data_IF_690963729016
#
_entry.id   IF_690963729016
#
_cell.length_a   1.000
_cell.length_b   1.000
_cell.length_c   1.000
_cell.angle_alpha   90.00
_cell.angle_beta   90.00
_cell.angle_gamma   90.00
#
_symmetry.space_group_name_H-M   'P 1'
#
loop_
_entity.id
_entity.type
_entity.pdbx_description
1 polymer ?
#
# COMPACT_ATOMS: atom_id res chain seq x y z
N UNK A 1 32.38 31.05 18.33
CA UNK A 1 31.45 30.87 18.06
C UNK A 1 31.07 29.66 18.83
N UNK A 2 30.47 29.23 19.63
CA UNK A 2 29.87 28.70 20.11
C UNK A 2 30.06 26.77 19.62
N UNK A 3 31.04 26.11 20.51
CA UNK A 3 31.15 24.45 19.77
C UNK A 3 29.77 24.21 19.49
N UNK A 4 28.86 24.34 20.53
CA UNK A 4 27.46 24.24 20.59
C UNK A 4 26.60 24.07 18.61
N UNK A 5 27.17 24.98 18.10
CA UNK A 5 26.48 25.58 16.85
C UNK A 5 27.07 24.83 15.82
N UNK A 6 28.19 24.32 15.84
CA UNK A 6 29.24 23.27 14.77
C UNK A 6 28.36 22.23 14.98
N UNK A 7 28.21 21.05 15.96
CA UNK A 7 27.73 20.12 16.15
C UNK A 7 26.21 19.78 15.80
N UNK A 8 25.45 20.88 15.44
CA UNK A 8 24.42 21.50 14.93
C UNK A 8 24.51 21.73 13.76
N UNK A 9 24.85 22.03 13.18
CA UNK A 9 25.03 22.25 11.20
C UNK A 9 25.68 20.62 11.02
N UNK A 10 26.38 20.01 11.72
CA UNK A 10 26.95 18.85 11.06
C UNK A 10 25.85 17.97 11.32
N UNK A 11 25.44 17.68 12.26
CA UNK A 11 24.39 16.52 11.94
C UNK A 11 23.18 16.81 11.04
N UNK A 12 22.49 18.44 11.09
CA UNK A 12 21.86 18.40 9.87
C UNK A 12 22.50 18.36 8.59
N UNK A 13 23.66 18.41 8.36
CA UNK A 13 24.57 17.77 7.20
C UNK A 13 24.32 16.45 6.51
N UNK A 14 24.10 15.95 8.21
CA UNK A 14 24.40 14.01 7.64
C UNK A 14 22.92 13.77 7.43
N UNK A 15 21.31 14.64 8.18
CA UNK A 15 20.26 13.93 8.06
C UNK A 15 19.83 14.09 6.56
N UNK A 16 20.47 15.39 5.87
CA UNK A 16 20.23 16.39 4.74
C UNK A 16 20.82 15.06 3.71
N UNK A 17 21.55 14.73 3.54
CA UNK A 17 22.60 13.41 2.64
C UNK A 17 21.77 12.47 3.07
N UNK A 18 21.31 11.60 4.01
CA UNK A 18 20.48 10.82 4.10
C UNK A 18 19.54 10.51 3.14
N UNK A 19 18.67 11.67 3.58
CA UNK A 19 17.43 12.30 2.80
C UNK A 19 17.59 12.47 1.41
N UNK A 20 18.96 12.81 0.97
CA UNK A 20 19.13 13.39 -0.67
C UNK A 20 19.51 11.72 -1.15
N UNK A 21 20.26 10.70 -0.17
CA UNK A 21 20.88 9.26 -0.78
C UNK A 21 19.00 8.59 -0.58
N UNK A 22 18.24 8.47 0.28
CA UNK A 22 17.14 7.58 -0.17
C UNK A 22 16.30 8.26 -1.14
N UNK A 23 16.45 9.71 -1.46
CA UNK A 23 15.26 10.28 -2.34
C UNK A 23 16.26 9.80 -3.58
N UNK A 24 17.20 9.73 -3.73
CA UNK A 24 18.17 9.67 -5.05
C UNK A 24 17.86 7.53 -5.21
N UNK A 25 18.17 6.97 -4.48
CA UNK A 25 17.38 5.54 -4.11
C UNK A 25 16.16 5.19 -5.04
N UNK A 26 15.24 6.04 -4.40
CA UNK A 26 13.63 5.79 -4.48
C UNK A 26 13.60 6.18 -5.90
N UNK A 27 14.12 7.31 -6.56
CA UNK A 27 13.90 7.87 -7.71
C UNK A 27 14.28 7.16 -9.06
N UNK A 28 15.60 6.32 -8.42
CA UNK A 28 16.41 5.15 -9.46
C UNK A 28 15.28 4.37 -9.85
N UNK A 29 14.64 3.67 -8.63
CA UNK A 29 13.84 2.44 -8.69
C UNK A 29 12.85 2.80 -9.07
N UNK A 30 11.86 3.98 -9.46
CA UNK A 30 10.51 4.35 -9.63
C UNK A 30 9.88 5.64 -10.25
N UNK A 31 11.51 6.30 -10.80
CA UNK A 31 11.04 6.83 -12.31
C UNK A 31 10.42 6.56 -13.25
N UNK A 32 10.77 5.34 -13.77
CA UNK A 32 10.08 4.75 -14.71
C UNK A 32 8.33 4.34 -14.92
N UNK A 33 8.03 4.49 -13.66
CA UNK A 33 6.44 4.48 -13.40
C UNK A 33 5.86 5.31 -13.75
N UNK A 34 6.20 6.36 -14.00
CA UNK A 34 5.61 7.99 -14.55
C UNK A 34 4.94 7.78 -15.82
N UNK A 35 5.36 7.00 -16.94
CA UNK A 35 4.81 7.05 -18.17
C UNK A 35 3.74 5.75 -18.23
N UNK A 36 3.39 5.11 -17.00
CA UNK A 36 3.34 3.76 -16.92
C UNK A 36 1.39 4.23 -17.26
N UNK A 37 0.53 3.35 -18.03
CA UNK A 37 -0.85 3.89 -18.20
C UNK A 37 -1.55 3.40 -17.38
N UNK A 38 -3.11 3.98 -17.45
CA UNK A 38 -3.57 3.33 -15.77
C UNK A 38 -4.15 1.98 -16.53
N UNK A 39 -4.49 0.91 -15.45
CA UNK A 39 -4.80 -0.67 -15.21
C UNK A 39 -6.58 -0.24 -15.53
N UNK A 40 -7.16 -1.10 -15.66
CA UNK A 40 -8.39 -1.50 -15.99
C UNK A 40 -9.03 -1.18 -14.33
N UNK A 41 -8.32 -1.62 -13.14
CA UNK A 41 -8.64 -1.33 -12.13
C UNK A 41 -8.48 -0.01 -11.73
N UNK A 42 -7.12 1.19 -12.27
CA UNK A 42 -7.83 2.13 -11.83
C UNK A 42 -8.80 2.95 -12.91
N UNK A 43 -9.41 2.83 -14.00
CA UNK A 43 -10.23 3.30 -14.35
C UNK A 43 -11.45 2.91 -13.49
N UNK A 44 -11.39 2.02 -13.61
CA UNK A 44 -12.74 1.20 -12.78
C UNK A 44 -12.77 2.36 -11.49
N UNK A 45 -12.38 2.16 -10.79
CA UNK A 45 -12.64 2.90 -9.15
C UNK A 45 -12.09 4.14 -9.69
N UNK A 46 -11.68 4.97 -10.56
CA UNK A 46 -11.86 6.54 -10.64
C UNK A 46 -13.35 6.69 -11.24
N UNK A 47 -13.94 6.07 -12.15
CA UNK A 47 -14.86 6.01 -12.84
C UNK A 47 -16.20 5.47 -11.58
N UNK A 48 -15.99 5.12 -10.80
CA UNK A 48 -16.47 4.53 -9.52
C UNK A 48 -16.89 5.81 -8.57
N UNK A 49 -15.44 6.55 -8.02
CA UNK A 49 -15.73 7.64 -7.54
C UNK A 49 -15.99 9.02 -8.20
N UNK A 50 -16.16 8.99 -9.22
CA UNK A 50 -16.26 10.44 -10.07
C UNK A 50 -17.96 9.93 -10.00
N UNK A 51 -18.29 8.56 -10.98
CA UNK A 51 -19.85 8.73 -10.82
C UNK A 51 -20.79 8.95 -9.77
N UNK A 52 -20.31 8.82 -8.78
CA UNK A 52 -21.21 8.70 -7.22
C UNK A 52 -20.50 10.23 -6.22
N UNK A 53 -19.73 10.63 -6.71
CA UNK A 53 -19.38 11.81 -6.37
C UNK A 53 -18.86 11.73 -4.81
N UNK A 54 -18.35 12.92 -3.81
CA UNK A 54 -17.61 13.19 -2.39
C UNK A 54 -18.95 12.94 -1.81
N UNK A 55 -19.96 13.73 -1.75
CA UNK A 55 -21.28 13.31 -0.98
C UNK A 55 -21.13 12.01 -0.57
N UNK A 56 -21.74 10.77 -1.79
CA UNK A 56 -21.82 9.86 -1.21
C UNK A 56 -20.89 8.76 -0.36
N UNK A 57 -19.51 9.17 -0.92
CA UNK A 57 -18.69 8.97 -0.77
C UNK A 57 -18.67 8.95 0.59
N UNK A 58 -19.02 10.22 1.79
CA UNK A 58 -19.32 10.33 3.32
C UNK A 58 -20.54 9.98 3.59
N UNK A 59 -21.69 9.98 2.86
CA UNK A 59 -22.51 9.35 3.54
C UNK A 59 -22.51 7.96 3.58
N UNK A 60 -22.12 7.33 2.26
CA UNK A 60 -22.78 6.16 2.15
C UNK A 60 -21.53 4.78 2.26
N UNK A 61 -20.52 5.98 2.39
CA UNK A 61 -19.31 4.42 2.37
C UNK A 61 -18.05 4.81 3.84
N UNK A 62 -17.95 6.14 4.25
CA UNK A 62 -17.44 6.39 5.38
C UNK A 62 -18.00 5.84 6.45
N UNK A 63 -19.12 5.67 7.05
CA UNK A 63 -19.91 4.82 8.30
C UNK A 63 -18.99 3.72 8.04
N UNK A 64 -18.10 2.56 9.08
CA UNK A 64 -17.49 1.46 9.31
C UNK A 64 -18.47 0.24 8.88
N UNK A 65 -20.01 0.47 9.57
CA UNK A 65 -20.95 -0.97 9.74
C UNK A 65 -21.77 -0.96 8.48
N UNK A 66 -21.34 0.16 6.99
CA UNK A 66 -21.82 -0.08 5.67
C UNK A 66 -21.09 -1.24 5.21
N UNK A 67 -20.02 -0.95 4.90
CA UNK A 67 -18.66 -1.96 4.67
C UNK A 67 -18.74 -2.28 3.34
N UNK A 68 -19.07 -0.82 2.93
CA UNK A 68 -18.42 -1.27 1.28
C UNK A 68 -17.10 -0.44 0.93
N UNK A 69 -16.98 -0.16 -0.62
CA UNK A 69 -15.58 -0.32 -1.26
C UNK A 69 -15.12 1.23 -0.45
N UNK A 70 -13.55 1.20 -0.22
CA UNK A 70 -12.44 2.15 0.36
C UNK A 70 -12.62 3.33 0.08
N UNK A 71 -13.37 4.33 1.17
CA UNK A 71 -13.87 5.71 0.45
C UNK A 71 -12.37 6.44 0.50
N UNK A 72 -11.30 6.21 1.35
CA UNK A 72 -10.37 7.11 1.05
C UNK A 72 -9.79 7.35 -0.49
N UNK A 73 -10.18 6.04 -1.48
CA UNK A 73 -9.59 6.11 -2.49
C UNK A 73 -10.10 7.74 -3.01
N UNK A 74 -11.34 7.79 -2.96
CA UNK A 74 -12.24 9.24 -3.66
C UNK A 74 -11.20 10.51 -3.15
N UNK A 75 -10.18 10.19 -1.84
CA UNK A 75 -9.47 11.23 -1.43
C UNK A 75 -7.93 12.11 -2.18
N UNK A 76 -7.94 10.51 -3.13
CA UNK A 76 -6.32 10.28 -3.91
C UNK A 76 -6.95 10.82 -5.40
N UNK A 77 -8.25 10.14 -6.09
CA UNK A 77 -8.45 9.65 -7.44
C UNK A 77 -9.64 11.28 -7.52
N UNK A 78 -10.14 11.65 -7.51
CA UNK A 78 -11.21 13.13 -7.45
C UNK A 78 -10.03 14.08 -7.88
N UNK A 79 -9.57 15.08 -6.23
CA UNK A 79 -8.77 15.71 -6.89
C UNK A 79 -7.71 15.78 -8.09
N UNK A 80 -7.28 14.81 -8.10
CA UNK A 80 -6.62 14.47 -9.55
C UNK A 80 -7.20 14.71 -10.99
N UNK A 81 -8.32 13.35 -10.78
CA UNK A 81 -9.11 13.76 -11.81
C UNK A 81 -9.49 14.96 -12.07
N UNK A 82 -9.86 15.66 -10.84
CA UNK A 82 -10.12 17.39 -11.77
C UNK A 82 -8.80 18.30 -12.08
N UNK A 83 -8.13 18.15 -11.49
CA UNK A 83 -6.74 18.88 -12.00
C UNK A 83 -6.39 18.51 -13.21
N UNK A 84 -6.15 17.14 -13.29
CA UNK A 84 -5.23 16.37 -14.19
C UNK A 84 -5.74 15.50 -15.48
N UNK A 85 -7.10 15.11 -15.58
CA UNK A 85 -7.98 14.04 -16.02
C UNK A 85 -7.42 12.70 -16.10
N UNK A 86 -7.03 12.28 -17.41
CA UNK A 86 -7.21 11.01 -18.02
C UNK A 86 -5.08 11.45 -17.86
N UNK A 87 -4.21 11.60 -17.02
CA UNK A 87 -3.45 11.75 -17.29
C UNK A 87 -2.29 10.95 -16.27
N UNK A 88 -2.26 9.42 -16.41
CA UNK A 88 -1.86 8.97 -15.28
C UNK A 88 0.25 9.50 -14.51
N UNK A 89 0.23 10.38 -15.31
CA UNK A 89 1.86 10.95 -14.63
C UNK A 89 1.67 11.97 -13.07
N UNK A 90 0.48 12.65 -13.36
CA UNK A 90 -0.07 13.09 -11.95
C UNK A 90 -0.28 12.47 -10.71
N UNK A 91 -1.13 11.21 -11.26
CA UNK A 91 -1.43 9.54 -10.72
C UNK A 91 -0.25 9.06 -9.49
N UNK A 92 0.51 9.08 -10.48
CA UNK A 92 1.99 8.27 -10.20
C UNK A 92 2.65 8.82 -9.10
N UNK A 93 3.42 10.18 -9.70
CA UNK A 93 3.69 11.26 -8.60
C UNK A 93 3.16 11.54 -7.61
N UNK A 94 1.95 11.67 -6.96
CA UNK A 94 1.38 11.48 -6.24
C UNK A 94 1.31 10.04 -4.86
N UNK A 95 1.47 9.01 -6.01
CA UNK A 95 1.97 8.03 -5.15
C UNK A 95 3.19 8.20 -4.88
N UNK A 96 4.04 8.43 -5.78
CA UNK A 96 5.82 8.83 -5.27
C UNK A 96 5.88 9.43 -4.23
N UNK A 97 5.22 10.43 -4.15
CA UNK A 97 5.53 11.37 -2.80
C UNK A 97 4.67 10.74 -1.31
N UNK A 98 3.49 9.90 -1.51
CA UNK A 98 3.15 9.18 -0.94
C UNK A 98 3.97 7.41 0.35
N UNK A 99 4.55 7.30 -0.75
CA UNK A 99 5.58 6.48 -0.62
C UNK A 99 6.80 7.09 0.11
N UNK A 100 7.41 7.82 -0.47
CA UNK A 100 8.39 8.42 0.17
C UNK A 100 7.82 9.30 1.87
N UNK A 101 6.73 9.89 1.89
CA UNK A 101 6.47 10.08 3.17
C UNK A 101 5.82 8.51 4.30
N UNK A 102 5.50 7.15 3.86
CA UNK A 102 5.30 6.27 4.33
C UNK A 102 6.94 6.03 4.83
N UNK A 103 8.00 5.91 3.97
CA UNK A 103 9.85 5.71 4.69
C UNK A 103 9.78 6.25 5.30
N UNK A 104 9.36 7.68 5.32
CA UNK A 104 9.60 8.53 6.52
C UNK A 104 9.04 8.46 8.02
N UNK A 105 7.65 8.22 8.03
CA UNK A 105 7.11 7.42 8.95
C UNK A 105 7.52 6.11 9.34
N UNK A 106 7.56 4.70 8.66
CA UNK A 106 8.72 4.15 9.24
C UNK A 106 10.12 4.68 9.77
N UNK A 107 10.92 5.12 9.66
CA UNK A 107 11.92 6.02 10.32
C UNK A 107 11.60 6.35 11.41
N UNK A 108 10.69 7.15 11.51
CA UNK A 108 10.25 7.75 12.61
C UNK A 108 9.73 6.71 13.67
N UNK A 109 8.73 5.48 13.20
CA UNK A 109 8.69 4.79 13.74
C UNK A 109 9.81 3.84 14.92
N UNK A 110 10.47 3.08 13.62
CA UNK A 110 11.53 2.62 14.42
C UNK A 110 12.40 3.09 14.70
N UNK A 111 12.58 4.31 15.23
CA UNK A 111 13.69 5.26 15.74
C UNK A 111 12.78 5.61 17.35
N UNK A 112 11.17 5.29 17.68
CA UNK A 112 10.26 5.30 18.67
C UNK A 112 10.61 3.63 19.30
N UNK A 113 10.42 2.71 18.72
CA UNK A 113 10.78 1.37 19.01
C UNK A 113 12.30 0.93 19.55
N UNK A 114 13.17 1.92 19.82
CA UNK A 114 14.30 2.25 20.36
C UNK A 114 15.77 1.79 19.10
N UNK A 115 15.17 1.09 17.34
CA UNK A 115 15.95 0.53 16.79
C UNK A 115 17.46 1.51 16.35
N UNK A 116 17.50 2.64 17.21
CA UNK A 116 18.87 3.38 16.55
C UNK A 116 18.63 3.88 15.06
N UNK A 117 19.75 4.59 15.02
CA UNK A 117 19.43 5.93 13.92
C UNK A 117 20.13 4.98 12.40
N UNK A 118 20.91 4.47 12.08
CA UNK A 118 20.86 3.50 11.39
C UNK A 118 20.25 2.23 11.53
N UNK A 119 19.90 1.44 11.74
CA UNK A 119 18.62 0.45 11.49
C UNK A 119 17.49 1.26 11.30
N UNK A 120 16.71 2.02 11.53
CA UNK A 120 15.86 2.94 11.13
C UNK A 120 15.86 3.50 9.80
N UNK A 121 17.14 4.16 9.60
CA UNK A 121 17.65 4.50 7.95
C UNK A 121 17.45 3.64 7.19
N UNK A 122 18.40 2.22 7.40
CA UNK A 122 17.74 1.09 6.69
C UNK A 122 16.55 0.27 6.39
N UNK A 123 15.67 0.48 7.44
CA UNK A 123 14.59 -0.20 7.36
C UNK A 123 13.52 0.99 6.57
N UNK A 124 13.57 2.06 6.24
CA UNK A 124 13.17 3.18 5.49
C UNK A 124 13.68 3.18 4.28
N UNK A 125 14.91 2.66 3.93
CA UNK A 125 15.61 2.19 2.35
C UNK A 125 14.80 1.11 1.52
N UNK A 126 14.77 -0.19 2.47
CA UNK A 126 14.24 -0.96 2.52
C UNK A 126 12.39 -1.41 1.58
N UNK A 127 11.36 -0.30 3.01
CA UNK A 127 10.12 -0.05 2.36
C UNK A 127 10.31 0.99 1.28
N UNK A 128 11.26 1.86 1.09
CA UNK A 128 11.20 2.86 -0.45
C UNK A 128 11.06 2.03 -0.91
N UNK A 129 11.54 0.87 -1.71
CA UNK A 129 11.94 -0.18 -2.46
C UNK A 129 11.88 -1.20 -2.34
N UNK A 130 10.73 -2.18 -2.45
CA UNK A 130 11.17 -3.62 -2.75
C UNK A 130 10.78 -4.38 -3.88
N UNK A 131 11.21 -5.18 -4.72
CA UNK A 131 11.20 -5.48 -5.65
C UNK A 131 9.45 -6.89 -5.54
N UNK A 132 10.06 -7.01 -4.33
CA UNK A 132 8.92 -8.02 -4.04
C UNK A 132 7.45 -7.60 -4.54
N UNK A 133 7.41 -6.67 -3.54
CA UNK A 133 5.96 -5.41 -3.58
C UNK A 133 5.58 -4.30 -4.90
N UNK A 134 6.84 -5.25 -6.19
CA UNK A 134 6.54 -4.88 -7.24
C UNK A 134 5.09 -3.97 -7.84
N UNK A 135 4.17 -4.53 -7.97
CA UNK A 135 2.71 -3.57 -8.36
C UNK A 135 2.27 -2.40 -7.33
N UNK A 136 2.74 -2.62 -6.77
CA UNK A 136 2.85 -1.03 -5.52
C UNK A 136 3.68 -0.10 -6.13
N UNK A 137 4.65 -0.25 -7.24
CA UNK A 137 4.93 0.74 -8.10
C UNK A 137 4.87 1.43 -8.72
N UNK A 138 4.08 0.72 -9.66
CA UNK A 138 3.02 0.80 -11.26
C UNK A 138 1.53 0.61 -11.21
N UNK A 139 0.85 0.48 -10.20
CA UNK A 139 -0.56 -0.19 -10.43
C UNK A 139 -0.57 1.68 -9.46
N UNK A 140 -1.72 2.22 -10.00
CA UNK A 140 -2.29 3.21 -8.57
C UNK A 140 -3.34 2.72 -8.44
N UNK A 141 -3.84 1.62 -8.45
CA UNK A 141 -5.39 0.72 -7.82
C UNK A 141 -4.45 0.30 -6.28
N UNK A 142 -3.65 -0.06 -5.99
CA UNK A 142 -2.39 0.06 -5.33
C UNK A 142 -2.30 0.82 -4.13
N UNK A 143 -3.10 2.37 -4.64
CA UNK A 143 -2.85 3.52 -3.77
C UNK A 143 -3.78 3.36 -2.10
N UNK A 144 -4.49 2.19 -1.97
CA UNK A 144 -5.35 1.38 -0.68
C UNK A 144 -4.02 0.95 0.01
N UNK A 145 -3.06 0.21 -0.30
CA UNK A 145 -2.50 -0.13 0.48
C UNK A 145 -0.94 1.16 0.69
N UNK A 146 -1.32 2.08 0.14
CA UNK A 146 0.06 3.17 0.20
C UNK A 146 -1.06 3.83 1.37
N UNK A 147 -1.81 4.76 0.60
CA UNK A 147 -2.86 5.16 2.42
C UNK A 147 -2.79 4.28 3.62
N UNK A 148 -3.45 3.07 3.17
CA UNK A 148 -3.59 2.16 4.50
C UNK A 148 -1.97 2.41 5.49
N UNK A 149 -1.11 2.17 4.79
CA UNK A 149 0.61 1.81 5.40
C UNK A 149 0.51 3.64 6.40
N UNK A 150 0.36 4.77 5.37
CA UNK A 150 0.08 5.79 5.39
C UNK A 150 -0.49 6.09 6.96
N UNK A 151 -1.76 5.85 7.33
CA UNK A 151 -2.62 6.22 7.95
C UNK A 151 -2.13 5.05 9.47
N UNK A 152 -1.92 4.17 8.79
CA UNK A 152 -1.63 2.80 10.14
C UNK A 152 -0.31 3.43 11.11
N UNK A 153 0.68 3.12 10.07
CA UNK A 153 2.18 3.99 10.64
C UNK A 153 2.13 5.17 11.45
N UNK A 154 1.53 6.23 10.50
CA UNK A 154 1.25 7.31 11.38
C UNK A 154 0.32 7.09 12.45
N UNK A 155 -0.57 6.72 12.88
CA UNK A 155 -1.33 6.37 14.17
C UNK A 155 -0.04 5.73 15.14
N UNK A 156 0.60 4.53 14.58
CA UNK A 156 1.39 3.96 15.50
C UNK A 156 3.13 4.85 16.02
N UNK A 157 3.13 5.75 15.11
CA UNK A 157 4.00 7.16 15.61
C UNK A 157 3.46 7.99 16.76
N UNK A 158 2.15 8.56 16.30
CA UNK A 158 1.53 9.00 17.41
C UNK A 158 1.27 8.78 18.62
N UNK A 159 0.39 7.28 18.38
CA UNK A 159 0.74 6.60 19.94
C UNK A 159 2.31 6.49 20.95
N UNK A 160 3.52 5.59 20.06
CA UNK A 160 4.20 5.66 20.09
C UNK A 160 4.74 6.79 20.23
N UNK A 161 4.79 8.12 19.94
CA UNK A 161 5.52 9.01 20.66
C UNK A 161 5.08 9.96 22.18
N UNK A 162 4.03 9.34 22.52
CA UNK A 162 2.94 9.78 23.33
C UNK A 162 3.79 9.02 24.42
N UNK A 163 3.54 7.59 24.35
CA UNK A 163 3.97 6.80 25.41
C UNK A 163 5.46 6.39 25.90
N UNK A 164 6.08 6.69 24.71
CA UNK A 164 7.63 6.82 25.06
C UNK A 164 8.17 7.77 26.30
N UNK A 165 7.34 8.95 26.14
CA UNK A 165 7.28 9.75 27.36
C UNK A 165 6.31 9.05 28.32
N UNK A 166 6.35 8.07 28.51
CA UNK A 166 5.43 7.39 30.10
C UNK A 166 4.24 8.10 30.34
N UNK A 167 3.55 8.50 29.65
CA UNK A 167 2.59 9.10 29.59
C UNK A 167 1.27 8.40 28.54
N UNK A 168 -0.07 8.66 29.13
CA UNK A 168 -0.91 8.27 28.08
C UNK A 168 -1.26 9.16 27.78
N UNK A 169 -2.36 8.83 26.39
CA UNK A 169 -2.73 9.68 25.20
C UNK A 169 -4.04 10.77 25.90
N UNK A 170 -3.73 12.29 26.31
CA UNK A 170 -4.62 13.04 25.78
C UNK A 170 -6.33 12.50 25.05
N UNK A 171 -7.40 13.51 25.17
CA UNK A 171 -8.61 13.20 24.52
C UNK A 171 -8.31 14.37 23.14
N UNK A 172 -7.13 14.86 22.96
CA UNK A 172 -6.93 15.01 21.67
C UNK A 172 -6.32 14.04 20.51
N UNK A 173 -5.71 14.14 21.18
CA UNK A 173 -4.71 12.80 20.87
C UNK A 173 -4.82 11.63 20.73
N UNK A 174 -5.78 10.98 21.53
CA UNK A 174 -7.18 9.98 21.42
C UNK A 174 -8.07 9.85 20.36
N UNK A 175 -8.26 11.60 19.92
CA UNK A 175 -9.14 11.65 18.70
C UNK A 175 -8.50 11.60 17.54
N UNK A 176 -7.10 12.09 17.55
CA UNK A 176 -6.33 12.25 16.16
C UNK A 176 -6.05 10.81 16.05
N UNK A 177 -5.67 9.85 17.31
CA UNK A 177 -5.28 8.37 16.82
C UNK A 177 -6.46 7.97 16.27
N UNK A 178 -7.55 7.57 16.81
CA UNK A 178 -8.89 7.08 16.00
C UNK A 178 -9.11 7.48 14.79
N UNK A 179 -9.06 8.96 14.18
CA UNK A 179 -9.33 9.96 13.11
C UNK A 179 -7.74 9.41 12.37
N UNK A 180 -6.78 8.73 12.33
CA UNK A 180 -6.08 8.30 11.49
C UNK A 180 -6.64 6.53 11.28
N UNK A 181 -6.28 6.17 12.13
CA UNK A 181 -7.08 4.38 12.21
C UNK A 181 -8.71 4.68 11.55
N UNK A 182 -9.56 5.38 11.52
CA UNK A 182 -10.83 5.49 10.92
C UNK A 182 -10.25 5.26 9.64
N UNK A 183 -9.25 6.71 8.83
CA UNK A 183 -8.92 6.39 7.55
C UNK A 183 -7.92 5.32 7.05
N UNK A 184 -7.29 4.67 8.06
CA UNK A 184 -6.65 3.34 7.98
C UNK A 184 -7.95 2.30 7.36
N UNK A 185 -8.51 2.29 8.29
CA UNK A 185 -9.63 1.32 8.70
C UNK A 185 -10.35 1.47 6.81
N UNK A 186 -10.32 2.98 6.59
CA UNK A 186 -11.36 2.60 5.34
C UNK A 186 -10.43 2.92 3.78
N UNK A 187 -9.38 2.76 4.31
CA UNK A 187 -8.37 2.60 2.97
C UNK A 187 -7.97 1.13 2.92
N UNK A 188 -7.81 0.09 3.68
CA UNK A 188 -7.10 -1.13 3.84
C UNK A 188 -7.43 -2.05 5.14
N UNK A 189 -8.14 -3.58 4.26
CA UNK A 189 -8.61 -4.18 5.58
C UNK A 189 -7.66 -4.45 6.41
N UNK A 190 -6.45 -4.69 6.21
CA UNK A 190 -5.15 -5.00 7.22
C UNK A 190 -5.56 -4.25 8.30
N UNK A 191 -5.54 -2.83 7.96
CA UNK A 191 -5.24 -1.83 9.44
C UNK A 191 -6.48 -2.84 10.61
N UNK A 192 -7.31 -3.32 10.24
CA UNK A 192 -7.76 -4.02 11.70
C UNK A 192 -7.46 -4.83 12.47
N UNK A 193 -6.10 -4.79 12.36
CA UNK A 193 -5.10 -5.38 12.80
C UNK A 193 -4.38 -4.71 13.92
N UNK A 194 -4.13 -3.27 13.40
CA UNK A 194 -4.04 -2.60 15.13
C UNK A 194 -3.95 -2.37 15.98
N UNK A 195 -5.19 -3.00 16.62
CA UNK A 195 -5.38 -3.00 18.11
C UNK A 195 -4.77 -3.69 18.57
N UNK A 196 -4.35 -4.76 18.26
CA UNK A 196 -3.62 -6.24 18.53
C UNK A 196 -1.90 -5.82 18.48
N UNK A 197 -1.91 -5.17 17.42
CA UNK A 197 -0.17 -4.27 17.47
C UNK A 197 -0.62 -3.27 18.78
N UNK A 198 -1.11 -2.71 19.22
CA UNK A 198 -1.03 -2.03 20.15
C UNK A 198 -1.06 -2.53 21.31
N UNK A 199 -1.47 -3.65 21.63
CA UNK A 199 -1.87 -4.56 23.01
C UNK A 199 -0.24 -5.20 23.04
N UNK A 200 0.30 -5.72 21.86
CA UNK A 200 1.59 -6.01 21.79
C UNK A 200 2.85 -4.91 22.12
N UNK A 201 2.74 -3.88 22.07
CA UNK A 201 3.39 -2.93 21.99
C UNK A 201 3.27 -2.84 23.67
N UNK A 202 2.04 -2.23 24.33
CA UNK A 202 1.86 -2.33 25.36
C UNK A 202 2.51 -3.23 26.17
N UNK A 203 2.46 -4.57 26.30
CA UNK A 203 2.74 -5.64 26.68
C UNK A 203 4.27 -5.64 26.70
N UNK A 204 5.30 -5.25 25.45
CA UNK A 204 6.61 -5.55 25.35
C UNK A 204 7.09 -3.81 25.82
N UNK A 205 6.63 -3.06 25.89
CA UNK A 205 7.23 -1.64 25.95
C UNK A 205 6.83 -1.42 27.68
N UNK A 206 5.89 -1.95 27.99
CA UNK A 206 5.16 -0.94 29.13
C UNK A 206 4.85 -2.12 30.27
N UNK A 207 4.60 -3.33 29.85
CA UNK A 207 4.39 -4.74 31.18
C UNK A 207 3.57 -4.05 32.10
N UNK A 208 2.12 -3.99 31.60
CA UNK A 208 0.76 -3.83 32.45
C UNK A 208 0.76 -4.84 33.24
N UNK A 209 0.62 -4.31 34.50
CA UNK A 209 0.11 -5.54 35.74
C UNK A 209 -1.05 -6.27 35.05
N UNK A 210 -0.74 -7.73 34.97
CA UNK A 210 -1.86 -8.86 34.87
C UNK A 210 -3.27 -8.23 35.70
N UNK A 211 -4.16 -8.43 35.09
CA UNK A 211 -5.40 -7.82 35.20
C UNK A 211 -6.29 -6.77 34.33
N UNK A 212 -7.32 -6.59 33.73
CA UNK A 212 -8.12 -6.41 32.79
C UNK A 212 -8.21 -4.78 33.13
N UNK A 213 -8.27 -4.27 34.80
CA UNK A 213 -8.48 -3.01 34.87
C UNK A 213 -7.02 -2.37 35.30
N UNK A 214 -6.08 -2.52 34.87
CA UNK A 214 -4.51 -2.10 34.61
C UNK A 214 -4.66 -2.07 33.56
N UNK A 215 -4.79 -2.97 32.16
CA UNK A 215 -5.04 -3.05 30.98
C UNK A 215 -6.27 -1.23 30.07
N UNK A 216 -7.42 -1.88 30.85
CA UNK A 216 -8.34 -0.07 30.91
C UNK A 216 -7.92 0.71 31.27
N UNK A 217 -7.27 0.75 32.27
CA UNK A 217 -6.73 2.20 32.59
C UNK A 217 -5.35 2.64 32.17
N UNK A 218 -4.96 1.72 31.77
CA UNK A 218 -3.65 2.13 30.72
C UNK A 218 -3.94 2.42 29.60
N UNK A 219 -2.48 2.23 28.56
CA UNK A 219 -2.18 2.24 27.31
C UNK A 219 -3.46 1.52 26.49
N UNK A 220 -3.72 0.35 26.85
CA UNK A 220 -4.31 -0.46 26.29
C UNK A 220 -5.87 0.13 26.01
N UNK A 221 -6.37 1.10 26.80
CA UNK A 221 -7.72 1.70 26.46
C UNK A 221 -7.48 2.26 25.22
N UNK A 222 -6.64 2.85 24.62
CA UNK A 222 -6.71 3.27 23.07
C UNK A 222 -7.15 2.13 22.02
N UNK A 223 -6.56 0.70 22.40
CA UNK A 223 -6.53 -0.32 21.30
C UNK A 223 -7.77 -0.63 21.75
N UNK A 224 -8.57 -0.86 22.94
CA UNK A 224 -10.40 -1.45 23.13
C UNK A 224 -11.02 -0.59 22.29
N UNK A 225 -11.02 1.25 22.35
CA UNK A 225 -11.70 1.41 21.74
C UNK A 225 -11.66 1.66 19.59
N UNK A 226 -10.15 1.39 19.76
CA UNK A 226 -9.84 1.10 18.44
C UNK A 226 -9.93 -0.77 17.94
N UNK A 227 -10.18 -1.56 19.15
CA UNK A 227 -10.94 -2.68 18.29
C UNK A 227 -12.29 -2.96 18.12
N UNK A 228 -13.33 -1.74 18.92
CA UNK A 228 -14.48 -1.62 18.54
C UNK A 228 -14.91 -1.12 17.07
N UNK A 229 -13.87 -0.46 17.04
CA UNK A 229 -14.12 0.30 15.32
C UNK A 229 -13.74 -0.89 14.21
N UNK A 230 -12.65 -1.40 14.75
CA UNK A 230 -12.11 -2.44 13.79
C UNK A 230 -13.38 -3.66 13.58
N UNK A 231 -13.85 -4.20 14.69
CA UNK A 231 -15.17 -4.98 14.75
C UNK A 231 -16.28 -4.27 13.82
N UNK A 232 -16.71 -3.26 14.21
CA UNK A 232 -17.53 -2.49 13.49
C UNK A 232 -17.42 -2.39 11.97
N UNK A 233 -16.23 -2.15 11.38
CA UNK A 233 -15.62 -2.53 10.33
C UNK A 233 -15.80 -3.89 9.83
N UNK A 234 -15.32 -4.86 10.76
CA UNK A 234 -14.89 -6.30 9.74
C UNK A 234 -16.95 -6.61 9.74
N UNK A 235 -17.35 -6.18 10.65
CA UNK A 235 -19.20 -6.40 10.62
C UNK A 235 -20.08 -5.64 9.18
N UNK A 236 -19.30 -4.64 8.72
CA UNK A 236 -20.02 -3.50 7.86
C UNK A 236 -19.23 -4.77 6.71
N UNK A 237 -17.83 -5.02 6.23
CA UNK A 237 -17.64 -5.92 5.12
C UNK A 237 -18.17 -7.24 5.29
N UNK A 238 -18.71 -8.29 6.26
CA UNK A 238 -19.20 -9.16 6.37
C UNK A 238 -20.67 -9.61 6.26
N UNK A 239 -20.96 -8.34 6.70
CA UNK A 239 -22.87 -8.34 7.06
C UNK A 239 -23.39 -7.01 6.65
N UNK A 240 -22.49 -5.65 5.93
CA UNK A 240 -23.46 -5.12 5.32
C UNK A 240 -24.10 -4.87 3.88
N UNK A 241 -24.76 -3.55 3.62
CA UNK A 241 -25.17 -3.53 2.79
C UNK A 241 -25.05 -4.68 1.29
N UNK A 242 -23.70 -4.50 1.11
CA UNK A 242 -22.87 -5.14 -0.21
C UNK A 242 -21.81 -5.54 0.27
N UNK A 243 -21.83 -7.00 0.70
CA UNK A 243 -20.49 -7.25 1.70
C UNK A 243 -19.68 -7.72 0.66
N UNK A 244 -17.91 -7.35 1.48
CA UNK A 244 -16.95 -7.36 0.56
C UNK A 244 -17.12 -8.66 0.20
N UNK A 245 -17.27 -10.08 1.20
CA UNK A 245 -17.23 -11.44 1.11
C UNK A 245 -18.01 -11.99 -0.57
N UNK A 246 -19.08 -11.06 -0.68
CA UNK A 246 -19.73 -11.38 -2.12
C UNK A 246 -18.68 -11.23 -3.55
N UNK A 247 -17.48 -10.10 -3.23
CA UNK A 247 -17.08 -10.00 -4.54
C UNK A 247 -16.05 -10.89 -4.65
N UNK A 248 -15.52 -11.84 -6.14
CA UNK A 248 -14.55 -12.86 -6.17
C UNK A 248 -13.04 -12.64 -5.54
N UNK A 249 -12.77 -13.38 -5.10
CA UNK A 249 -11.03 -13.60 -4.26
C UNK A 249 -11.67 -13.02 -2.83
N UNK A 250 -12.54 -12.58 -1.85
CA UNK A 250 -12.97 -12.04 -0.95
C UNK A 250 -13.33 -12.74 0.00
N UNK A 251 -13.76 -13.75 -0.18
CA UNK A 251 -14.10 -14.78 0.91
C UNK A 251 -12.95 -16.10 1.41
N UNK A 252 -13.09 -15.53 2.69
CA UNK A 252 -12.22 -16.41 3.72
C UNK A 252 -11.88 -17.86 3.59
N UNK A 253 -11.11 -18.41 2.96
CA UNK A 253 -10.86 -19.85 2.94
C UNK A 253 -9.73 -20.61 4.24
N UNK A 254 -10.18 -21.40 5.47
CA UNK A 254 -10.23 -21.57 6.44
C UNK A 254 -9.32 -22.91 6.73
N UNK A 255 -8.30 -23.19 5.47
CA UNK A 255 -7.40 -24.14 5.76
C UNK A 255 -6.68 -23.98 5.72
N UNK A 256 -5.73 -25.09 6.00
CA UNK A 256 -3.90 -25.05 6.54
C UNK A 256 -2.95 -24.92 4.91
N UNK A 257 -3.77 -25.74 4.61
CA UNK A 257 -3.51 -25.52 2.77
C UNK A 257 -3.09 -23.85 2.01
N UNK A 258 -4.16 -23.16 2.47
CA UNK A 258 -3.98 -21.92 2.38
C UNK A 258 -3.16 -20.88 3.35
N UNK A 259 -2.71 -21.33 4.13
CA UNK A 259 -1.85 -20.76 5.32
C UNK A 259 -0.85 -21.00 4.86
N UNK A 260 -0.32 -22.46 4.62
CA UNK A 260 0.65 -22.63 3.65
C UNK A 260 1.15 -21.98 2.33
N UNK A 261 0.22 -21.69 1.39
CA UNK A 261 0.17 -21.36 0.41
C UNK A 261 0.73 -19.82 0.50
N UNK A 262 0.12 -19.13 1.49
CA UNK A 262 0.31 -17.67 2.03
C UNK A 262 1.72 -17.26 2.07
N UNK A 263 1.84 -18.41 3.34
CA UNK A 263 3.20 -18.09 4.01
C UNK A 263 4.27 -18.10 3.46
N UNK A 264 4.25 -19.45 2.03
CA UNK A 264 5.11 -19.84 1.23
C UNK A 264 5.36 -18.35 0.70
N UNK A 265 4.70 -17.76 -0.19
CA UNK A 265 4.64 -16.69 -1.23
C UNK A 265 5.11 -15.32 -0.31
N UNK A 266 4.43 -15.32 0.90
CA UNK A 266 4.44 -14.06 1.77
C UNK A 266 6.69 -13.99 2.33
N UNK A 267 7.10 -14.75 2.96
CA UNK A 267 7.96 -15.26 3.00
C UNK A 267 9.10 -14.78 1.44
N UNK A 268 8.41 -15.25 0.58
CA UNK A 268 9.15 -15.96 -1.07
C UNK A 268 9.72 -13.93 -0.96
N UNK A 269 8.01 -13.42 -0.92
CA UNK A 269 7.98 -11.99 -1.44
C UNK A 269 8.79 -11.07 -0.25
N UNK A 270 9.07 -11.37 1.23
CA UNK A 270 9.02 -10.13 1.73
C UNK A 270 10.94 -10.75 1.61
N UNK A 271 11.11 -11.38 1.82
CA UNK A 271 12.82 -11.98 1.59
C UNK A 271 13.47 -12.08 0.24
N UNK A 272 12.95 -11.50 -0.56
CA UNK A 272 13.03 -11.73 -2.39
C UNK A 272 13.64 -12.84 -2.46
N UNK A 273 13.34 -13.93 -1.58
CA UNK A 273 13.82 -15.17 -2.48
C UNK A 273 12.45 -16.54 -2.58
N UNK A 274 12.16 -16.83 -3.48
CA UNK A 274 11.23 -17.51 -4.06
C UNK A 274 11.09 -19.25 -3.53
N UNK A 275 12.06 -19.49 -3.03
CA UNK A 275 12.35 -21.01 -2.58
C UNK A 275 11.87 -21.11 -1.62
N UNK A 276 10.92 -20.46 -0.86
CA UNK A 276 9.85 -21.16 0.64
C UNK A 276 8.92 -21.82 0.04
N UNK A 277 9.12 -23.12 0.20
CA UNK A 277 8.23 -24.27 -0.21
C UNK A 277 8.09 -25.03 0.92
N UNK A 278 7.21 -25.50 1.40
CA UNK A 278 6.70 -26.40 2.37
C UNK A 278 6.40 -26.49 3.93
N UNK A 279 6.50 -26.62 4.53
CA UNK A 279 6.17 -26.34 6.09
C UNK A 279 7.45 -26.56 6.83
N UNK A 280 7.90 -27.28 6.38
CA UNK A 280 9.47 -27.53 7.59
C UNK A 280 10.23 -25.67 7.28
N UNK A 281 10.19 -25.52 5.67
CA UNK A 281 11.04 -24.39 5.63
C UNK A 281 10.01 -23.29 6.19
N UNK A 282 9.03 -23.46 5.95
CA UNK A 282 8.54 -22.10 7.08
C UNK A 282 8.34 -21.88 8.28
N UNK A 283 8.44 -23.19 9.00
CA UNK A 283 8.08 -23.44 10.26
C UNK A 283 10.03 -23.26 10.99
N UNK A 284 11.00 -23.41 10.05
CA UNK A 284 12.42 -23.24 10.57
C UNK A 284 12.76 -22.03 10.28
N UNK A 285 11.98 -20.90 9.23
CA UNK A 285 12.66 -19.48 9.13
C UNK A 285 11.59 -18.80 10.21
N UNK A 286 10.35 -19.24 10.85
CA UNK A 286 9.79 -18.39 11.72
C UNK A 286 10.17 -18.86 13.07
N UNK A 287 10.78 -19.92 13.26
CA UNK A 287 11.36 -20.33 14.41
C UNK A 287 13.02 -19.58 14.42
N UNK A 288 13.73 -19.47 13.30
CA UNK A 288 14.90 -18.37 12.79
C UNK A 288 14.73 -17.03 13.70
N UNK A 289 13.67 -16.22 13.20
CA UNK A 289 12.76 -14.92 13.46
C UNK A 289 12.74 -14.97 15.26
N UNK A 290 12.20 -16.18 15.64
CA UNK A 290 12.14 -15.92 17.44
C UNK A 290 12.90 -16.30 18.02
N UNK A 291 13.76 -17.18 17.40
CA UNK A 291 14.98 -17.20 18.25
C UNK A 291 16.00 -15.84 17.95
N UNK A 292 16.20 -15.06 17.01
CA UNK A 292 16.90 -13.97 17.31
C UNK A 292 16.06 -12.89 18.13
N UNK A 293 15.06 -12.75 18.16
CA UNK A 293 14.32 -11.79 18.53
C UNK A 293 14.24 -11.64 19.85
N UNK A 294 14.24 -13.20 20.61
CA UNK A 294 14.79 -13.70 21.99
C UNK A 294 15.82 -13.66 22.69
N UNK A 295 17.12 -13.84 21.92
CA UNK A 295 18.13 -14.41 22.20
C UNK A 295 19.04 -12.85 22.01
N UNK A 296 18.55 -11.97 21.61
CA UNK A 296 19.00 -10.87 21.88
C UNK A 296 18.77 -9.71 22.75
N UNK A 297 17.51 -9.95 23.54
CA UNK A 297 16.55 -9.38 24.44
C UNK A 297 16.76 -7.68 24.13
N UNK A 298 16.60 -7.51 22.91
CA UNK A 298 15.81 -5.93 22.52
C UNK A 298 14.32 -6.04 22.21
N UNK A 299 13.58 -5.42 22.77
CA UNK A 299 11.82 -5.03 22.42
C UNK A 299 11.69 -4.86 21.47
N UNK A 300 12.29 -3.91 20.43
CA UNK A 300 12.00 -4.03 18.81
C UNK A 300 12.00 -5.48 18.34
N UNK A 301 12.80 -5.98 18.61
CA UNK A 301 13.15 -7.27 17.49
C UNK A 301 11.68 -8.13 18.29
N UNK A 302 11.11 -8.07 19.46
CA UNK A 302 10.60 -8.91 19.84
C UNK A 302 8.86 -8.41 18.96
N UNK A 303 8.96 -7.29 19.60
CA UNK A 303 7.94 -6.00 18.42
C UNK A 303 7.30 -6.27 17.30
N UNK A 304 8.65 -6.29 16.64
CA UNK A 304 8.70 -6.68 15.18
C UNK A 304 8.49 -7.80 14.61
N UNK A 305 8.90 -9.43 15.50
CA UNK A 305 7.88 -10.38 15.32
C UNK A 305 6.97 -10.34 15.20
N UNK A 306 5.89 -10.44 16.54
CA UNK A 306 4.35 -10.15 16.19
C UNK A 306 4.05 -8.89 15.62
N UNK A 307 4.57 -7.99 15.15
CA UNK A 307 4.13 -7.10 14.05
C UNK A 307 3.61 -8.18 12.66
N UNK A 308 4.78 -8.83 12.39
CA UNK A 308 4.85 -9.77 11.48
C UNK A 308 3.98 -10.54 10.84
N UNK A 309 3.82 -11.31 12.07
CA UNK A 309 3.01 -12.39 12.16
C UNK A 309 1.37 -11.91 12.70
N UNK A 310 1.13 -10.71 12.84
CA UNK A 310 -0.16 -10.43 13.09
C UNK A 310 -0.56 -9.62 11.91
N UNK A 311 -0.11 -8.28 10.87
CA UNK A 311 0.01 -7.69 10.31
C UNK A 311 -0.75 -7.98 9.32
N UNK A 312 -0.36 -9.56 8.53
CA UNK A 312 -1.20 -9.77 7.24
C UNK A 312 -2.37 -10.45 7.51
N UNK A 313 -2.92 -10.86 8.79
CA UNK A 313 -3.90 -12.08 9.48
C UNK A 313 -5.41 -11.75 8.46
N UNK A 314 -5.73 -10.36 8.41
CA UNK A 314 -6.95 -10.42 7.27
C UNK A 314 -6.72 -10.45 6.15
N UNK A 315 -5.71 -10.61 5.29
CA UNK A 315 -5.43 -11.53 4.27
C UNK A 315 -4.88 -12.76 3.70
N UNK A 316 -4.79 -12.90 5.20
CA UNK A 316 -3.81 -14.65 4.86
C UNK A 316 -4.38 -15.70 4.04
N UNK A 317 -5.76 -15.53 4.59
CA UNK A 317 -7.03 -16.45 4.83
C UNK A 317 -7.77 -16.36 3.02
N UNK A 318 -7.28 -14.88 2.02
CA UNK A 318 -7.85 -14.67 0.95
C UNK A 318 -6.90 -15.12 -0.09
N UNK A 319 -7.16 -15.58 -1.25
CA UNK A 319 -6.64 -15.77 -2.08
C UNK A 319 -6.04 -15.26 -2.89
N UNK A 320 -4.75 -15.37 -3.63
CA UNK A 320 -3.63 -14.39 -4.37
C UNK A 320 -3.10 -13.12 -3.86
N UNK A 321 -3.58 -12.83 -1.99
CA UNK A 321 -3.35 -11.65 -1.24
C UNK A 321 -1.77 -11.39 -0.87
N UNK A 322 -0.63 -11.37 -1.74
CA UNK A 322 0.78 -11.45 -1.71
C UNK A 322 1.03 -10.15 -2.35
N UNK A 323 2.48 -9.89 -2.53
CA UNK A 323 3.51 -9.07 -3.30
C UNK A 323 2.27 -7.71 -2.52
N UNK A 324 2.30 -6.85 -3.00
CA UNK A 324 1.86 -5.30 -2.81
C UNK A 324 0.50 -5.39 -1.42
N UNK A 325 0.21 -5.89 -0.80
CA UNK A 325 -0.81 -6.69 0.52
C UNK A 325 -0.10 -6.84 1.49
N UNK A 326 1.44 -7.35 1.27
CA UNK A 326 2.19 -7.18 2.28
C UNK A 326 3.35 -5.64 2.64
N UNK A 327 2.52 -5.14 2.81
CA UNK A 327 3.28 -3.14 2.40
C UNK A 327 3.64 -3.31 3.99
N UNK A 328 2.10 -3.68 4.55
CA UNK A 328 1.95 -2.72 6.63
C UNK A 328 3.22 -4.19 7.04
N UNK A 329 2.95 -5.92 6.87
CA UNK A 329 3.80 -6.56 7.08
C UNK A 329 5.25 -6.44 7.42
N UNK A 330 5.62 -5.85 6.00
CA UNK A 330 7.12 -5.02 5.43
C UNK A 330 7.91 -4.17 6.48
N UNK A 331 6.65 -3.58 6.90
CA UNK A 331 7.37 -2.46 7.68
C UNK A 331 7.98 -3.26 9.20
N UNK A 332 7.58 -4.22 9.88
CA UNK A 332 8.29 -4.94 10.89
C UNK A 332 9.34 -6.01 10.49
N UNK A 333 9.52 -6.47 9.38
CA UNK A 333 10.48 -6.82 8.61
C UNK A 333 11.98 -6.32 8.69
N UNK A 334 10.95 -5.14 7.44
CA UNK A 334 12.27 -4.19 7.44
C UNK A 334 12.86 -3.98 8.72
N UNK A 335 12.26 -2.93 9.95
CA UNK A 335 13.17 -2.99 11.17
C UNK A 335 13.59 -3.63 12.26
N UNK A 336 12.99 -5.22 11.86
CA UNK A 336 13.86 -6.50 12.20
C UNK A 336 14.88 -6.83 11.40
N UNK A 337 14.96 -6.85 10.06
CA UNK A 337 15.81 -7.13 9.58
C UNK A 337 17.03 -5.88 10.03
N UNK A 338 16.71 -4.67 9.88
CA UNK A 338 17.90 -3.81 9.61
C UNK A 338 18.73 -3.81 11.13
N UNK A 339 17.66 -3.68 12.21
CA UNK A 339 18.39 -4.11 13.52
C UNK A 339 19.03 -5.33 13.46
N UNK A 340 19.20 -6.35 13.29
CA UNK A 340 19.90 -7.78 12.89
C UNK A 340 21.04 -7.52 12.33
N UNK A 341 20.78 -6.96 11.08
CA UNK A 341 21.84 -6.78 10.33
C UNK A 341 22.77 -5.55 11.03
N UNK A 342 22.31 -4.24 11.62
CA UNK A 342 23.19 -3.12 12.36
C UNK A 342 24.11 -4.12 13.74
N UNK A 343 23.38 -4.95 14.60
CA UNK A 343 24.33 -6.18 15.25
C UNK A 343 25.23 -6.73 14.62
N UNK A 344 25.18 -7.07 13.65
CA UNK A 344 25.69 -8.63 12.66
C UNK A 344 27.09 -7.42 12.87
N UNK A 345 26.93 -6.44 12.07
CA UNK A 345 27.94 -5.46 11.53
C UNK A 345 28.74 -4.91 13.17
N UNK A 346 27.98 -4.80 14.17
CA UNK A 346 28.89 -4.54 15.61
C UNK A 346 29.62 -5.62 15.92
N UNK A 347 29.23 -6.42 15.62
CA UNK A 347 29.77 -7.79 15.88
C UNK A 347 31.00 -8.02 15.25
N UNK A 348 30.69 -8.15 13.85
CA UNK A 348 32.00 -8.26 12.53
C UNK A 348 32.87 -7.12 13.62
N UNK A 349 32.44 -6.00 13.28
CA UNK A 349 33.85 -5.04 14.39
C UNK A 349 34.32 -5.45 15.37
N UNK A 350 33.87 -6.05 16.22
CA UNK A 350 34.24 -6.56 17.14
C UNK A 350 35.47 -8.05 17.20
N UNK A 351 35.20 -9.02 15.66
CA UNK A 351 36.05 -9.99 15.18
C UNK A 351 37.38 -9.36 14.70
N UNK A 352 37.11 -8.55 13.91
CA UNK A 352 38.16 -7.48 13.19
C UNK A 352 38.81 -6.76 13.79
N UNK A 353 39.37 -6.95 14.60
CA UNK A 353 39.99 -5.90 15.98
C UNK A 353 41.43 -5.12 15.37
N UNK A 354 42.04 -6.31 14.30
CA UNK A 354 43.10 -5.42 13.67
C UNK A 354 42.55 -4.22 12.47
N UNK A 355 40.92 -4.00 12.39
CA UNK A 355 41.02 -2.83 11.32
C UNK A 355 40.12 -1.56 12.08
N UNK A 356 40.51 -0.97 11.33
CA UNK A 356 39.52 0.40 12.21
C UNK A 356 38.36 0.35 12.29
N UNK A 357 37.39 0.54 13.37
CA UNK A 357 35.87 -0.16 13.45
C UNK A 357 35.54 1.09 12.53
N UNK A 358 35.77 2.08 12.16
CA UNK A 358 34.96 2.65 11.27
C UNK A 358 34.67 2.61 9.93
N UNK A 359 36.07 1.90 9.59
CA UNK A 359 36.17 1.29 8.00
C UNK A 359 35.29 -0.13 8.02
N UNK A 360 35.67 -0.92 9.00
CA UNK A 360 34.37 -1.92 9.44
C UNK A 360 32.73 -1.99 9.18
N UNK A 361 32.45 -0.73 10.10
CA UNK A 361 31.03 -0.47 9.90
C UNK A 361 30.48 0.06 8.24
N UNK A 362 31.52 1.10 7.79
CA UNK A 362 31.39 1.62 5.97
C UNK A 362 31.23 0.53 5.61
N UNK A 363 32.49 0.09 5.47
CA UNK A 363 32.36 -1.32 4.20
C UNK A 363 31.41 -2.43 4.17
N UNK A 364 31.10 -2.78 5.79
CA UNK A 364 29.95 -3.90 5.62
C UNK A 364 28.39 -3.10 5.29
N UNK A 365 28.05 -2.06 5.70
CA UNK A 365 26.99 -1.21 5.39
C UNK A 365 26.69 -1.18 4.00
N UNK A 366 28.06 -0.61 3.16
CA UNK A 366 28.12 0.07 2.02
C UNK A 366 28.04 -1.63 0.95
N UNK A 367 28.84 -2.67 1.47
CA UNK A 367 27.80 -3.84 0.26
C UNK A 367 27.00 -4.22 1.23
N UNK A 368 26.20 -4.17 2.04
CA UNK A 368 24.63 -4.52 2.31
C UNK A 368 23.85 -3.76 1.70
N UNK A 369 23.67 -2.42 1.69
CA UNK A 369 22.88 -1.60 0.62
C UNK A 369 23.65 -1.61 -0.40
N UNK A 370 24.74 -2.02 -1.14
CA UNK A 370 24.92 -2.49 -2.48
C UNK A 370 24.07 -3.85 -2.97
N UNK A 371 24.41 -5.11 -2.47
CA UNK A 371 24.17 -6.02 -2.61
C UNK A 371 22.36 -6.08 -2.53
N UNK A 372 21.58 -5.67 -1.38
CA UNK A 372 19.91 -5.12 -1.28
C UNK A 372 19.49 -3.81 -2.81
N UNK A 373 20.03 -3.27 -2.69
CA UNK A 373 19.89 -2.47 -4.30
C UNK A 373 20.10 -3.35 -5.92
N UNK A 374 21.44 -4.12 -5.69
CA UNK A 374 21.69 -4.96 -7.19
C UNK A 374 20.60 -5.95 -6.85
N UNK A 375 20.19 -6.82 -5.92
CA UNK A 375 19.28 -7.59 -5.75
C UNK A 375 17.62 -7.20 -5.84
N UNK A 376 17.17 -6.02 -5.47
CA UNK A 376 16.39 -5.16 -6.48
C UNK A 376 16.43 -5.22 -7.43
N UNK A 377 17.51 -4.42 -8.04
CA UNK A 377 17.71 -4.15 -9.06
C UNK A 377 16.93 -5.57 -10.50
N UNK A 378 18.12 -6.62 -10.24
CA UNK A 378 18.32 -7.96 -10.77
C UNK A 378 16.51 -8.20 -10.99
N UNK A 379 15.56 -8.19 -9.63
CA UNK A 379 14.67 -8.39 -9.93
C UNK A 379 13.55 -7.72 -10.61
N UNK A 380 13.75 -6.17 -10.18
CA UNK A 380 12.82 -5.46 -10.63
C UNK A 380 13.08 -5.51 -12.74
N UNK A 381 14.46 -5.80 -13.13
CA UNK A 381 14.69 -6.13 -14.37
C UNK A 381 13.80 -7.56 -14.91
N UNK A 382 14.05 -8.43 -13.95
CA UNK A 382 13.53 -9.71 -14.66
C UNK A 382 11.62 -9.86 -14.45
N UNK A 383 11.52 -9.02 -13.65
CA UNK A 383 9.89 -9.55 -13.45
C UNK A 383 8.79 -8.36 -13.32
N UNK A 384 9.78 -7.06 -12.67
CA UNK A 384 8.43 -6.12 -12.29
C UNK A 384 8.56 -5.37 -13.68
N UNK A 385 9.81 -4.75 -14.82
CA UNK A 385 9.33 -4.29 -15.30
C UNK A 385 9.19 -4.66 -16.97
N UNK A 386 8.79 -6.17 -17.36
CA UNK A 386 8.03 -6.49 -17.93
C UNK A 386 6.23 -6.59 -17.79
N UNK A 387 6.39 -7.13 -16.36
CA UNK A 387 4.38 -6.49 -15.99
C UNK A 387 4.47 -5.57 -16.14
N UNK A 388 4.80 -4.08 -15.65
CA UNK A 388 5.09 -3.14 -16.02
C UNK A 388 4.78 -2.59 -17.60
N UNK A 389 5.66 -2.54 -18.20
CA UNK A 389 5.40 -2.77 -19.47
C UNK A 389 4.42 -3.30 -20.45
N UNK A 390 3.73 -4.42 -19.63
CA UNK A 390 2.11 -4.68 -20.55
C UNK A 390 1.10 -3.98 -19.71
N UNK A 391 1.10 -3.45 -18.74
CA UNK A 391 0.27 -2.86 -17.71
C UNK A 391 -0.21 -1.36 -18.50
N UNK A 392 -1.78 -1.85 -18.75
CA UNK A 392 -2.46 -0.25 -19.23
C UNK A 392 -2.15 -0.41 -20.75
N UNK A 393 -1.67 -1.26 -21.68
CA UNK A 393 -1.46 -0.68 -23.43
C UNK A 393 -2.66 -0.97 -23.99
N UNK A 394 -3.71 -1.83 -23.42
CA UNK A 394 -4.76 -1.43 -24.12
C UNK A 394 -5.49 -0.19 -23.58
N UNK A 395 -5.88 0.37 -22.58
CA UNK A 395 -6.18 1.41 -22.03
C UNK A 395 -5.68 2.31 -22.61
N UNK A 396 -4.25 2.31 -23.00
CA UNK A 396 -3.73 3.72 -23.34
C UNK A 396 -4.20 3.43 -25.15
N UNK A 397 -4.16 2.83 -25.61
CA UNK A 397 -4.42 2.65 -26.94
C UNK A 397 -5.77 3.29 -27.28
N UNK A 398 -6.77 2.95 -26.05
CA UNK A 398 -8.14 3.29 -26.29
C UNK A 398 -8.57 5.00 -25.93
N UNK A 399 -7.25 5.07 -25.20
CA UNK A 399 -7.68 6.61 -24.54
C UNK A 399 -6.58 7.60 -25.56
N UNK A 400 -6.03 6.84 -26.51
CA UNK A 400 -4.85 7.73 -27.59
C UNK A 400 -6.01 7.63 -28.70
N UNK A 401 -7.05 6.86 -28.80
CA UNK A 401 -7.97 6.87 -29.95
C UNK A 401 -9.26 8.23 -29.44
N UNK A 402 -9.62 7.81 -28.22
CA UNK A 402 -10.06 9.02 -27.95
C UNK A 402 -9.42 10.47 -27.67
N UNK A 403 -8.26 10.80 -27.57
CA UNK A 403 -7.94 11.77 -27.74
C UNK A 403 -7.65 12.25 -28.95
N UNK A 404 -7.56 11.70 -30.12
CA UNK A 404 -7.00 11.90 -31.22
C UNK A 404 -8.76 12.36 -32.37
N UNK A 405 -9.66 11.51 -32.02
CA UNK A 405 -10.81 11.75 -32.16
C UNK A 405 -11.70 12.56 -31.13
N UNK A 406 -11.17 13.12 -30.58
CA UNK A 406 -11.94 14.32 -29.55
C UNK A 406 -13.22 14.19 -29.43
N UNK A 407 -14.26 13.31 -28.91
CA UNK A 407 -15.23 13.33 -29.39
C UNK A 407 -15.82 14.23 -28.05
N UNK A 408 -16.93 14.75 -28.76
CA UNK A 408 -17.82 15.83 -27.87
C UNK A 408 -19.48 15.36 -27.75
N UNK A 409 -20.10 15.55 -26.58
CA UNK A 409 -21.08 14.98 -26.62
C UNK A 409 -21.76 16.39 -25.88
N UNK A 410 -23.41 16.64 -26.00
CA UNK A 410 -23.97 17.41 -25.00
C UNK A 410 -24.30 16.85 -23.53
N UNK A 411 -24.71 17.13 -22.68
CA UNK A 411 -25.24 16.93 -21.38
C UNK A 411 -26.81 16.54 -21.96
N UNK A 412 -26.75 14.85 -21.17
CA UNK A 412 -27.94 13.70 -21.15
C UNK A 412 -27.93 12.81 -22.26
N UNK A 413 -26.79 13.14 -23.56
CA UNK A 413 -26.96 12.51 -24.78
C UNK A 413 -26.75 10.78 -24.41
N UNK A 414 -26.88 10.29 -25.64
CA UNK A 414 -27.05 8.64 -25.59
C UNK A 414 -25.63 8.24 -26.59
N UNK A 415 -24.91 7.62 -26.26
CA UNK A 415 -23.50 7.55 -26.92
C UNK A 415 -23.29 5.79 -26.93
N UNK A 416 -23.29 5.26 -28.30
CA UNK A 416 -23.18 4.03 -28.65
C UNK A 416 -21.49 3.76 -28.59
N UNK A 417 -20.82 2.76 -28.51
CA UNK A 417 -19.02 2.48 -29.04
C UNK A 417 -19.65 0.91 -29.82
N UNK A 418 -19.20 0.52 -30.93
CA UNK A 418 -19.17 -0.48 -31.51
C UNK A 418 -17.59 -1.15 -31.76
N UNK A 419 -17.92 -2.19 -32.10
CA UNK A 419 -16.66 -2.85 -32.52
C UNK A 419 -15.28 -2.56 -31.36
N UNK A 420 -15.59 -2.22 -29.94
CA UNK A 420 -14.56 -2.23 -29.35
C UNK A 420 -13.53 -3.28 -28.91
N UNK A 421 -12.47 -2.69 -28.83
CA UNK A 421 -10.88 -3.82 -29.18
C UNK A 421 -11.12 -4.64 -27.87
N UNK A 422 -12.03 -4.92 -26.65
CA UNK A 422 -11.70 -5.49 -25.90
C UNK A 422 -12.37 -7.08 -26.03
N UNK A 423 -11.60 -8.13 -25.71
CA UNK A 423 -11.66 -8.97 -25.69
C UNK A 423 -13.22 -9.94 -25.08
N UNK A 424 -14.09 -10.71 -25.65
CA UNK A 424 -15.46 -10.49 -25.20
C UNK A 424 -15.33 -11.69 -24.24
N UNK A 425 -14.20 -12.41 -23.89
CA UNK A 425 -14.58 -13.01 -22.97
C UNK A 425 -13.29 -13.18 -22.02
N UNK A 426 -12.88 -11.48 -21.82
CA UNK A 426 -11.69 -11.34 -20.69
C UNK A 426 -12.95 -10.71 -20.03
N UNK A 427 -12.82 -11.89 -18.19
CA UNK A 427 -13.49 -10.94 -17.14
C UNK A 427 -12.74 -10.14 -16.65
N UNK A 428 -11.54 -9.72 -16.86
CA UNK A 428 -10.73 -8.52 -15.93
C UNK A 428 -11.34 -7.70 -16.60
N UNK A 429 -11.15 -7.73 -17.74
CA UNK A 429 -11.00 -6.49 -19.02
C UNK A 429 -12.31 -5.99 -19.85
N UNK A 430 -13.57 -6.08 -19.01
CA UNK A 430 -14.64 -6.32 -19.69
C UNK A 430 -15.42 -4.95 -20.24
N UNK A 431 -14.86 -3.72 -19.30
CA UNK A 431 -15.15 -1.91 -19.60
C UNK A 431 -14.72 -0.94 -19.76
N UNK A 432 -13.33 -1.70 -20.19
CA UNK A 432 -12.23 -0.31 -20.07
C UNK A 432 -12.64 0.78 -21.60
N UNK A 433 -13.33 0.71 -22.18
CA UNK A 433 -13.73 1.40 -23.24
C UNK A 433 -14.89 2.64 -22.33
N UNK A 434 -15.94 1.36 -21.73
CA UNK A 434 -16.89 2.75 -21.20
C UNK A 434 -16.56 3.56 -20.14
N UNK A 435 -15.50 2.80 -19.55
CA UNK A 435 -14.97 3.23 -18.39
C UNK A 435 -14.40 4.67 -18.95
N UNK A 436 -13.52 4.52 -19.69
CA UNK A 436 -12.05 5.75 -20.80
C UNK A 436 -13.62 6.86 -20.88
N UNK A 437 -14.77 6.39 -21.83
CA UNK A 437 -15.84 7.21 -22.46
C UNK A 437 -16.45 8.03 -21.47
N UNK A 438 -16.84 7.65 -19.98
CA UNK A 438 -17.29 8.17 -19.14
C UNK A 438 -16.88 9.19 -18.44
N UNK A 439 -15.50 8.95 -18.32
CA UNK A 439 -14.52 9.76 -18.17
C UNK A 439 -14.23 10.82 -18.81
N UNK A 440 -14.05 10.45 -20.38
CA UNK A 440 -13.40 11.24 -21.22
C UNK A 440 -14.67 12.43 -21.56
N UNK A 441 -16.12 11.92 -21.41
CA UNK A 441 -17.26 12.94 -22.02
C UNK A 441 -17.59 13.73 -20.20
N UNK A 442 -17.15 13.51 -19.01
CA UNK A 442 -17.35 14.26 -17.93
C UNK A 442 -18.22 14.91 -17.44
N UNK A 443 -19.71 13.92 -17.94
CA UNK A 443 -20.63 14.24 -18.09
C UNK A 443 -21.71 13.32 -17.24
N UNK A 444 -22.41 13.10 -15.80
CA UNK A 444 -22.84 11.76 -15.22
C UNK A 444 -24.60 11.99 -15.94
N UNK A 445 -24.66 12.93 -16.53
CA UNK A 445 -25.90 12.79 -18.04
C UNK A 445 -26.07 12.32 -18.74
N UNK A 446 -24.33 12.05 -19.25
CA UNK A 446 -24.51 10.86 -21.05
C UNK A 446 -24.64 9.87 -20.29
N UNK A 447 -25.06 8.73 -21.56
CA UNK A 447 -25.73 7.18 -20.91
C UNK A 447 -24.67 6.76 -21.93
N UNK A 448 -23.32 5.72 -21.49
CA UNK A 448 -22.77 5.51 -22.79
C UNK A 448 -23.01 3.44 -22.41
N UNK A 449 -22.92 3.45 -23.68
CA UNK A 449 -23.72 1.63 -24.59
C UNK A 449 -22.40 1.24 -25.22
N UNK A 450 -22.15 0.33 -24.66
CA UNK A 450 -21.15 -0.60 -25.89
C UNK A 450 -21.89 -1.70 -26.15
N UNK A 451 -21.98 -1.83 -27.36
CA UNK A 451 -22.59 -3.24 -28.51
C UNK A 451 -22.46 -4.08 -28.51
N UNK A 452 -21.04 -4.85 -27.42
CA UNK A 452 -20.93 -6.10 -27.13
C UNK A 452 -21.62 -6.24 -25.61
N UNK A 453 -22.01 -5.51 -24.95
CA UNK A 453 -22.40 -5.48 -23.74
C UNK A 453 -24.22 -5.09 -23.78
N UNK A 454 -24.61 -4.26 -24.40
CA UNK A 454 -25.73 -4.15 -24.32
C UNK A 454 -26.57 -4.82 -25.76
N UNK A 455 -26.41 -5.30 -26.58
CA UNK A 455 -26.96 -5.84 -27.50
C UNK A 455 -28.03 -4.90 -28.23
N UNK A 456 -27.95 -3.52 -28.55
CA UNK A 456 -28.76 -2.58 -28.99
C UNK A 456 -29.35 -3.06 -30.30
N UNK A 457 -30.83 -3.13 -30.76
CA UNK A 457 -31.05 -3.36 -31.99
C UNK A 457 -30.86 -2.16 -32.81
N UNK A 458 -31.07 -2.87 -34.18
CA UNK A 458 -30.78 -1.59 -34.79
C UNK A 458 -31.56 0.01 -35.12
N UNK A 459 -32.65 -0.42 -34.36
CA UNK A 459 -34.10 0.55 -34.03
C UNK A 459 -33.19 1.70 -33.25
N UNK A 460 -32.96 0.89 -32.28
CA UNK A 460 -32.29 1.53 -31.14
C UNK A 460 -30.97 2.53 -31.20
N UNK A 461 -30.31 1.82 -32.26
CA UNK A 461 -29.26 2.62 -32.42
C UNK A 461 -29.29 3.43 -33.54
N UNK A 462 -30.14 3.35 -33.80
CA UNK A 462 -30.43 5.01 -34.79
C UNK A 462 -31.11 5.55 -33.94
N UNK A 463 -31.80 5.27 -32.78
CA UNK A 463 -32.35 6.49 -32.06
C UNK A 463 -31.52 7.26 -31.00
N UNK A 464 -30.15 6.60 -30.82
CA UNK A 464 -29.40 7.39 -30.33
C UNK A 464 -28.77 9.01 -30.87
N UNK A 465 -28.26 9.80 -29.97
CA UNK A 465 -27.61 10.99 -30.44
C UNK A 465 -26.33 10.91 -30.87
N UNK A 466 -25.36 10.19 -30.52
CA UNK A 466 -23.86 9.86 -31.29
C UNK A 466 -23.92 8.39 -31.40
N UNK A 467 -23.14 7.57 -32.50
CA UNK A 467 -22.43 6.50 -32.54
C UNK A 467 -21.21 6.34 -33.08
N UNK A 468 -20.23 5.92 -32.14
CA UNK A 468 -18.61 5.66 -32.23
C UNK A 468 -18.54 4.35 -32.75
N UNK A 469 -17.59 4.05 -33.63
CA UNK A 469 -17.28 2.52 -33.94
C UNK A 469 -15.58 2.49 -33.97
N UNK A 470 -15.04 1.71 -33.97
CA UNK A 470 -13.51 1.22 -33.98
C UNK A 470 -13.94 0.65 -35.29
N UNK A 471 -12.73 1.47 -36.23
CA UNK A 471 -12.96 0.27 -37.15
C UNK A 471 -11.32 0.40 -38.03
N UNK A 472 -10.53 -0.29 -38.29
CA UNK A 472 -9.18 -0.96 -38.44
C UNK A 472 -8.16 0.05 -37.56
N UNK A 473 -8.69 -0.10 -36.20
CA UNK A 473 -7.96 0.49 -34.52
C UNK A 473 -8.19 1.73 -34.66
N UNK A 474 -8.97 2.51 -35.33
CA UNK A 474 -9.25 4.19 -35.26
C UNK A 474 -10.79 3.67 -34.84
N UNK A 475 -10.71 4.91 -33.86
CA UNK A 475 -12.12 5.65 -33.58
C UNK A 475 -12.98 6.24 -34.55
N UNK A 476 -13.68 6.40 -34.70
CA UNK A 476 -14.72 7.39 -35.88
C UNK A 476 -15.93 7.36 -34.89
N UNK A 477 -16.59 8.60 -35.97
CA UNK A 477 -17.90 8.67 -35.88
C UNK A 477 -18.69 8.52 -36.58
N UNK A 478 -19.62 7.62 -36.48
CA UNK A 478 -20.71 6.93 -37.63
C UNK A 478 -21.79 7.59 -37.28
N UNK A 479 -22.67 8.18 -36.75
CA UNK A 479 -23.09 9.26 -36.75
C UNK A 479 -23.02 10.63 -35.39
#
# INVERSE_FOLDING_TARGET
MPVSALRSSTAAARYGAAALFLAAYFVYFSWDRLPVPFSSDDLMNLDFYWKRGPAWMVYAQFPLWRGYYRPMGAVFYLPLFHGFGLNPTAYHATIMLLLLANAYLLYRFAKLLGAGELAAGLAALVVCYHAGLGPLYYYTGFVYDVLGFFFYVGALVLYASVRTRARLLGVWETAAFLGLFLCALNSKETAATLPAILLVYEWIYHRPALGLRAWCRGGARVALYSAGMALLSLYGKLFGPDPLVNAAGYRPIFSLHQVQQFQTAALGDLLLNQHYSGWMRILAMWALLFFLAWRRDRPVLRFCWWFVLIAPLPVEFLEHRTGANLYVPLAGMAIFGAVIFVDLVAWLATVLRRVDRRVVLAVTIAAGVYFWAHRNHHLKERFVRPAMAQTGKLQWEILRQFRALNPRVAAGDRVAILNDPVEPNDPLNGLETFFIAELWFRDRSVTVYLQRLNRLPPEELARLDHVYAFQDGRLVQVK
#
